data_IF_057502960064
#
_entry.id   IF_057502960064
#
_cell.length_a   1.000
_cell.length_b   1.000
_cell.length_c   1.000
_cell.angle_alpha   90.00
_cell.angle_beta   90.00
_cell.angle_gamma   90.00
#
_symmetry.space_group_name_H-M   'P 1'
#
loop_
_entity.id
_entity.type
_entity.pdbx_description
1 polymer ?
#
# COMPACT_ATOMS: atom_id res chain seq x y z
N UNK A 1 -43.02 -44.37 -50.03
CA UNK A 1 -43.05 -43.12 -50.32
C UNK A 1 -42.73 -42.72 -48.49
N UNK A 2 -43.65 -43.12 -47.67
CA UNK A 2 -43.11 -42.67 -46.06
C UNK A 2 -41.66 -42.51 -45.56
N UNK A 3 -40.70 -44.00 -46.31
CA UNK A 3 -39.38 -44.38 -45.82
C UNK A 3 -38.73 -42.80 -45.82
N UNK A 4 -38.73 -42.41 -47.23
CA UNK A 4 -37.97 -41.31 -47.51
C UNK A 4 -38.65 -39.97 -47.19
N UNK A 5 -40.05 -39.43 -46.59
CA UNK A 5 -39.85 -38.66 -45.54
C UNK A 5 -39.51 -38.75 -44.19
N UNK A 6 -39.38 -39.96 -43.50
CA UNK A 6 -38.97 -39.91 -42.38
C UNK A 6 -37.39 -39.74 -42.39
N UNK A 7 -36.94 -40.22 -43.29
CA UNK A 7 -34.68 -40.16 -43.57
C UNK A 7 -34.94 -38.63 -43.92
N UNK A 8 -36.01 -37.83 -44.53
CA UNK A 8 -35.28 -36.35 -44.68
C UNK A 8 -36.06 -35.73 -43.21
N UNK A 9 -36.89 -36.09 -42.37
CA UNK A 9 -37.13 -35.27 -41.30
C UNK A 9 -35.98 -35.47 -40.43
N UNK A 10 -35.32 -37.23 -40.22
CA UNK A 10 -33.93 -37.19 -39.33
C UNK A 10 -33.20 -36.58 -40.09
N UNK A 11 -32.86 -36.10 -40.93
CA UNK A 11 -31.94 -35.13 -41.50
C UNK A 11 -31.51 -34.15 -41.20
N UNK A 12 -32.99 -33.65 -41.65
CA UNK A 12 -33.18 -32.23 -40.63
C UNK A 12 -32.81 -32.20 -39.30
N UNK A 13 -33.52 -33.10 -38.72
CA UNK A 13 -33.48 -32.60 -37.06
C UNK A 13 -31.92 -33.12 -36.72
N UNK A 14 -31.24 -33.96 -37.22
CA UNK A 14 -29.67 -34.13 -37.29
C UNK A 14 -28.76 -32.98 -37.51
N UNK A 15 -28.86 -31.73 -38.58
CA UNK A 15 -28.56 -30.41 -38.90
C UNK A 15 -28.97 -29.33 -37.71
N UNK A 16 -30.31 -29.46 -37.19
CA UNK A 16 -30.73 -28.34 -36.59
C UNK A 16 -30.18 -29.20 -34.81
N UNK A 17 -29.42 -30.02 -34.73
CA UNK A 17 -28.82 -30.36 -33.24
C UNK A 17 -27.08 -29.93 -33.79
N UNK A 18 -26.88 -30.59 -34.78
CA UNK A 18 -25.45 -29.98 -35.14
C UNK A 18 -25.62 -28.31 -34.97
N UNK A 19 -26.21 -27.54 -35.71
CA UNK A 19 -26.19 -26.31 -35.25
C UNK A 19 -26.27 -25.77 -34.07
N UNK A 20 -27.14 -26.53 -33.86
CA UNK A 20 -27.46 -25.69 -32.15
C UNK A 20 -26.01 -26.11 -30.82
N UNK A 21 -25.15 -27.70 -31.14
CA UNK A 21 -23.70 -28.02 -30.83
C UNK A 21 -23.49 -27.17 -30.87
N UNK A 22 -22.92 -26.66 -32.11
CA UNK A 22 -21.99 -25.57 -32.82
C UNK A 22 -22.27 -23.74 -32.21
N UNK A 23 -23.47 -24.05 -31.77
CA UNK A 23 -23.82 -22.39 -31.49
C UNK A 23 -23.73 -22.75 -29.55
N UNK A 24 -23.65 -23.32 -29.42
CA UNK A 24 -24.09 -23.52 -27.59
C UNK A 24 -22.51 -23.81 -27.40
N UNK A 25 -21.15 -24.27 -28.25
CA UNK A 25 -19.98 -24.67 -27.89
C UNK A 25 -19.18 -23.14 -28.27
N UNK A 26 -19.17 -21.75 -28.83
CA UNK A 26 -19.13 -20.49 -29.26
C UNK A 26 -19.73 -20.30 -28.00
N UNK A 27 -20.85 -20.15 -27.19
CA UNK A 27 -21.21 -19.50 -26.57
C UNK A 27 -20.54 -19.86 -25.06
N UNK A 28 -20.32 -21.31 -24.55
CA UNK A 28 -19.20 -21.54 -24.05
C UNK A 28 -18.00 -20.88 -23.87
N UNK A 29 -17.38 -21.03 -24.76
CA UNK A 29 -16.02 -20.43 -24.90
C UNK A 29 -16.22 -18.78 -24.56
N UNK A 30 -17.13 -17.95 -25.25
CA UNK A 30 -17.19 -17.11 -25.20
C UNK A 30 -17.47 -16.36 -23.38
N UNK A 31 -18.43 -17.39 -22.86
CA UNK A 31 -18.37 -17.02 -21.45
C UNK A 31 -17.05 -17.59 -20.79
N UNK A 32 -16.57 -18.40 -21.00
CA UNK A 32 -15.06 -18.78 -20.20
C UNK A 32 -14.35 -17.81 -20.56
N UNK A 33 -13.94 -17.14 -21.84
CA UNK A 33 -13.57 -15.65 -21.82
C UNK A 33 -13.81 -14.84 -20.72
N UNK A 34 -14.92 -14.34 -21.03
CA UNK A 34 -15.61 -13.30 -20.71
C UNK A 34 -15.52 -13.28 -18.96
N UNK A 35 -15.85 -14.39 -18.06
CA UNK A 35 -15.17 -14.78 -17.33
C UNK A 35 -14.09 -14.91 -16.26
N UNK A 36 -12.68 -15.37 -17.20
CA UNK A 36 -11.59 -14.92 -16.86
C UNK A 36 -11.30 -13.72 -16.87
N UNK A 37 -11.55 -13.04 -17.78
CA UNK A 37 -11.32 -11.77 -17.88
C UNK A 37 -11.82 -10.62 -16.92
N UNK A 38 -12.89 -10.82 -16.16
CA UNK A 38 -13.54 -10.31 -15.35
C UNK A 38 -13.06 -10.86 -13.69
N UNK A 39 -12.50 -12.03 -13.91
CA UNK A 39 -11.94 -13.04 -12.48
C UNK A 39 -10.05 -12.30 -12.29
N UNK A 40 -9.86 -12.11 -13.61
CA UNK A 40 -8.08 -11.28 -13.73
C UNK A 40 -8.37 -10.05 -13.28
N UNK A 41 -9.16 -9.24 -13.61
CA UNK A 41 -9.45 -8.37 -12.76
C UNK A 41 -9.75 -8.19 -11.79
N UNK A 42 -10.77 -8.09 -11.61
CA UNK A 42 -11.37 -8.65 -10.12
C UNK A 42 -9.91 -8.81 -9.18
N UNK A 43 -8.81 -9.39 -9.50
CA UNK A 43 -7.95 -9.82 -8.31
C UNK A 43 -6.99 -8.85 -8.82
N UNK A 44 -6.50 -8.20 -9.80
CA UNK A 44 -5.87 -7.31 -10.04
C UNK A 44 -6.25 -5.85 -9.15
N UNK A 45 -7.78 -5.77 -8.97
CA UNK A 45 -8.17 -4.32 -8.54
C UNK A 45 -7.93 -4.95 -7.03
N UNK A 46 -8.39 -6.10 -6.59
CA UNK A 46 -8.19 -6.45 -5.04
C UNK A 46 -6.76 -6.35 -4.52
N UNK A 47 -5.77 -6.88 -5.51
CA UNK A 47 -4.01 -6.83 -5.23
C UNK A 47 -3.45 -5.44 -5.23
N UNK A 48 -4.19 -4.19 -5.71
CA UNK A 48 -4.20 -3.27 -5.65
C UNK A 48 -4.58 -2.51 -4.41
N UNK A 49 -5.63 -2.99 -4.13
CA UNK A 49 -6.87 -2.47 -2.81
C UNK A 49 -5.61 -2.85 -1.57
N UNK A 50 -5.38 -4.10 -1.47
CA UNK A 50 -4.53 -4.84 -0.29
C UNK A 50 -2.77 -4.11 -0.17
N UNK A 51 -2.56 -4.18 -1.60
CA UNK A 51 -1.03 -3.56 -1.57
C UNK A 51 -1.25 -1.92 -0.92
N UNK A 52 -2.38 -1.27 -1.12
CA UNK A 52 -2.89 0.40 -0.39
C UNK A 52 -3.25 0.09 0.83
N UNK A 53 -3.19 -0.53 1.61
CA UNK A 53 -3.79 -0.62 2.75
C UNK A 53 -2.35 -1.48 3.62
N UNK A 54 -1.80 -2.11 2.94
CA UNK A 54 -0.49 -2.08 3.69
C UNK A 54 0.73 -1.36 3.70
N UNK A 55 0.37 -0.21 2.16
CA UNK A 55 1.39 1.17 2.55
C UNK A 55 0.87 2.23 3.35
N UNK A 56 -0.48 1.99 3.43
CA UNK A 56 -0.92 2.90 4.65
C UNK A 56 -0.68 2.74 6.14
N UNK A 57 -0.57 1.23 6.47
CA UNK A 57 -0.42 0.65 7.66
C UNK A 57 0.93 1.07 7.95
N UNK A 58 2.08 0.96 7.08
CA UNK A 58 3.30 0.82 6.87
C UNK A 58 3.79 2.26 7.82
N UNK A 59 3.13 3.71 6.69
CA UNK A 59 3.35 4.85 7.19
C UNK A 59 2.77 5.19 8.82
N UNK A 60 1.41 4.57 8.95
CA UNK A 60 0.62 4.91 10.07
C UNK A 60 1.40 4.45 11.22
N UNK A 61 2.08 2.77 11.33
CA UNK A 61 2.70 2.46 12.24
C UNK A 61 4.46 3.35 11.86
N UNK A 62 4.61 4.03 10.92
CA UNK A 62 6.23 4.78 11.30
C UNK A 62 5.93 5.95 11.35
N UNK A 63 4.69 6.22 11.64
CA UNK A 63 4.62 8.06 12.36
C UNK A 63 4.30 7.53 13.59
N UNK A 64 3.67 6.19 13.96
CA UNK A 64 3.20 6.19 15.30
C UNK A 64 4.25 6.34 16.04
N UNK A 65 5.69 4.97 15.60
CA UNK A 65 7.10 5.15 16.44
C UNK A 65 8.35 6.17 16.43
N UNK A 66 7.55 6.87 15.07
CA UNK A 66 8.71 8.09 15.08
C UNK A 66 7.97 9.53 16.26
N UNK A 67 6.70 9.31 16.52
CA UNK A 67 6.18 10.37 17.47
C UNK A 67 6.96 10.36 19.05
N UNK A 68 7.20 9.25 19.32
CA UNK A 68 7.87 9.46 20.93
C UNK A 68 9.40 9.43 20.65
N UNK A 69 10.28 9.48 19.71
CA UNK A 69 11.55 9.74 19.55
C UNK A 69 11.86 11.28 18.85
N UNK A 70 10.83 11.80 18.63
CA UNK A 70 10.65 13.02 18.02
C UNK A 70 10.61 14.18 19.47
N UNK A 71 9.31 13.72 20.20
CA UNK A 71 9.28 13.89 21.79
C UNK A 71 10.62 14.18 22.86
N UNK A 72 10.99 13.00 22.45
CA UNK A 72 11.81 12.74 23.15
C UNK A 72 13.00 13.70 23.14
N UNK A 73 13.70 13.86 21.58
CA UNK A 73 13.95 14.83 21.12
C UNK A 73 13.92 16.43 21.95
N UNK A 74 12.88 16.58 21.95
CA UNK A 74 12.32 17.86 22.03
C UNK A 74 12.72 17.93 23.35
N UNK A 75 12.87 16.85 24.12
CA UNK A 75 12.82 17.41 25.90
C UNK A 75 14.28 17.20 26.14
N UNK A 76 15.14 16.32 25.39
CA UNK A 76 16.60 16.76 25.47
C UNK A 76 16.85 18.18 25.04
N UNK A 77 16.43 18.54 24.03
CA UNK A 77 16.49 20.19 23.73
C UNK A 77 16.89 20.55 24.78
N UNK A 78 15.50 20.79 25.13
CA UNK A 78 15.11 21.89 26.19
C UNK A 78 15.04 21.01 27.31
N UNK A 79 16.09 20.33 27.61
CA UNK A 79 16.85 20.06 28.98
C UNK A 79 18.58 20.97 28.75
N UNK A 80 19.15 20.85 27.17
CA UNK A 80 20.03 21.16 27.06
C UNK A 80 20.28 22.95 27.45
N UNK A 81 18.86 23.71 26.35
CA UNK A 81 18.71 25.11 26.54
C UNK A 81 18.49 25.86 27.61
N UNK A 82 17.82 25.41 29.02
CA UNK A 82 17.44 25.52 30.16
C UNK A 82 18.24 25.20 31.14
N UNK A 83 19.70 25.83 30.55
CA UNK A 83 21.00 24.93 31.46
C UNK A 83 20.35 26.18 32.50
N UNK A 84 20.76 25.62 34.09
CA UNK A 84 20.22 26.55 35.12
C UNK A 84 21.39 28.12 34.47
N UNK A 85 20.29 28.93 34.86
CA UNK A 85 21.30 30.40 35.08
C UNK A 85 22.19 30.76 35.56
N UNK A 86 22.24 30.28 36.90
CA UNK A 86 23.10 29.57 38.04
C UNK A 86 24.79 28.93 37.38
N UNK A 87 24.34 28.28 36.50
CA UNK A 87 25.59 27.44 35.75
C UNK A 87 26.17 28.38 34.82
N UNK A 88 25.31 28.87 33.81
CA UNK A 88 25.56 30.34 33.19
C UNK A 88 26.48 30.54 34.08
N UNK A 89 25.68 31.71 34.78
CA UNK A 89 26.78 32.54 35.60
C UNK A 89 27.84 32.12 36.29
N UNK A 90 27.85 30.59 36.80
CA UNK A 90 29.51 30.29 37.55
C UNK A 90 30.57 30.29 36.09
N UNK A 91 30.30 29.81 35.33
CA UNK A 91 30.91 29.92 33.71
C UNK A 91 31.19 30.68 33.64
N UNK A 92 30.28 32.38 33.40
CA UNK A 92 30.98 33.53 33.08
C UNK A 92 31.71 34.18 34.32
N UNK A 93 31.50 33.83 35.40
CA UNK A 93 32.45 34.43 36.50
C UNK A 93 33.86 33.92 36.34
N UNK A 94 34.16 32.49 36.24
CA UNK A 94 35.22 31.52 35.95
C UNK A 94 35.93 31.87 35.04
N UNK A 95 35.33 32.43 33.89
CA UNK A 95 36.30 33.42 32.79
C UNK A 95 36.12 34.36 32.72
N UNK A 96 35.85 35.54 33.79
CA UNK A 96 36.29 36.78 33.93
C UNK A 96 37.34 36.31 35.36
N UNK A 97 37.02 35.73 35.88
CA UNK A 97 38.22 35.69 36.87
C UNK A 97 39.76 35.14 36.18
N UNK A 98 39.79 34.61 35.24
CA UNK A 98 40.96 33.84 34.18
C UNK A 98 41.53 34.86 33.56
N UNK A 99 40.29 35.49 32.91
CA UNK A 99 40.96 36.95 32.16
C UNK A 99 41.79 37.76 33.10
N UNK A 100 41.11 38.26 34.34
CA UNK A 100 41.43 39.22 35.53
C UNK A 100 42.61 38.51 35.96
N UNK A 101 43.39 37.21 36.69
CA UNK A 101 44.36 36.37 36.41
C UNK A 101 45.06 36.66 35.61
N UNK A 102 45.00 36.49 34.29
CA UNK A 102 46.11 36.93 33.22
C UNK A 102 46.53 38.51 33.14
N UNK A 103 45.84 39.62 32.84
CA UNK A 103 46.07 40.52 32.45
C UNK A 103 46.20 41.21 33.76
N UNK A 104 46.10 40.75 35.27
CA UNK A 104 46.26 41.67 36.60
C UNK A 104 47.48 41.75 36.95
N UNK A 105 48.33 41.09 36.48
CA UNK A 105 49.70 41.10 36.70
C UNK A 105 50.49 42.47 35.65
N UNK A 106 50.00 43.66 36.36
CA UNK A 106 51.16 44.32 35.96
C UNK A 106 50.24 45.91 37.54
#
# INVERSE_FOLDING_TARGET
MDAINKIKEAECNASAILEKAIEDSKNIIKSAELKGENEYSTLISKAEEETKLIKEKALLEGNIKAEPILKIGEEQINKIINIQQDKFNLAVNLVIERIVNFNGNS
#
